data_IF_256327925714
#
_entry.id   IF_256327925714
#
_cell.length_a   1.000
_cell.length_b   1.000
_cell.length_c   1.000
_cell.angle_alpha   90.00
_cell.angle_beta   90.00
_cell.angle_gamma   90.00
#
_symmetry.space_group_name_H-M   'P 1'
#
loop_
_entity.id
_entity.type
_entity.pdbx_description
1 polymer ?
#
# COMPACT_ATOMS: atom_id res chain seq x y z
N UNK A 1 -6.21 21.49 -16.16
CA UNK A 1 -4.91 21.66 -15.83
C UNK A 1 -4.77 20.22 -14.97
N UNK A 2 -4.13 19.24 -14.87
CA UNK A 2 -3.68 17.95 -13.73
C UNK A 2 -2.57 18.31 -13.64
N UNK A 3 -1.91 18.57 -12.67
CA UNK A 3 -0.72 18.76 -12.19
C UNK A 3 -0.17 17.83 -10.56
N UNK A 4 1.07 17.13 -10.69
CA UNK A 4 1.14 16.32 -9.90
C UNK A 4 1.79 17.23 -8.30
N UNK A 5 2.34 18.45 -8.64
CA UNK A 5 2.48 19.46 -7.98
C UNK A 5 1.14 20.26 -6.85
N UNK A 6 -0.17 19.99 -7.54
CA UNK A 6 -1.43 20.03 -6.97
C UNK A 6 -1.61 19.16 -6.11
N UNK A 7 -1.33 18.05 -6.12
CA UNK A 7 -1.68 17.03 -5.53
C UNK A 7 -1.55 17.35 -3.98
N UNK A 8 -2.82 17.60 -2.70
CA UNK A 8 -2.84 17.87 -1.53
C UNK A 8 -3.21 16.32 -0.91
N UNK A 9 -2.95 16.57 0.43
CA UNK A 9 -3.14 15.54 1.35
C UNK A 9 -5.03 14.98 1.34
N UNK A 10 -5.78 15.54 1.22
CA UNK A 10 -7.45 15.63 0.42
C UNK A 10 -7.29 14.93 -0.37
N UNK A 11 -6.49 14.98 -1.25
CA UNK A 11 -6.96 13.81 -2.65
C UNK A 11 -6.82 12.65 -1.83
N UNK A 12 -5.49 12.18 -1.66
CA UNK A 12 -4.78 11.06 -1.07
C UNK A 12 -5.83 10.12 -0.23
N UNK A 13 -6.89 11.34 0.87
CA UNK A 13 -7.59 10.51 1.43
C UNK A 13 -8.59 10.04 0.90
N UNK A 14 -9.11 10.76 -0.22
CA UNK A 14 -10.43 10.81 -0.29
C UNK A 14 -10.71 9.28 -1.32
N UNK A 15 -9.14 9.50 -2.34
CA UNK A 15 -8.53 8.28 -3.24
C UNK A 15 -8.45 6.89 -2.36
N UNK A 16 -7.70 6.61 -0.91
CA UNK A 16 -7.62 5.86 -0.11
C UNK A 16 -9.16 5.47 0.24
N UNK A 17 -10.17 6.14 0.56
CA UNK A 17 -11.51 6.22 0.81
C UNK A 17 -12.09 5.44 -0.19
N UNK A 18 -11.99 5.69 -1.30
CA UNK A 18 -12.70 4.87 -2.69
C UNK A 18 -12.14 3.39 -2.99
N UNK A 19 -10.65 3.34 -2.49
CA UNK A 19 -10.20 2.52 -2.87
C UNK A 19 -10.27 1.24 -1.85
N UNK A 20 -11.32 1.82 -0.82
CA UNK A 20 -10.99 0.56 0.30
C UNK A 20 -12.73 -0.04 0.29
N UNK A 21 -13.69 0.94 -0.81
CA UNK A 21 -14.48 0.03 -1.32
C UNK A 21 -14.62 -0.91 -2.11
N UNK A 22 -13.19 -1.09 -2.99
CA UNK A 22 -13.41 -2.21 -4.01
C UNK A 22 -11.99 -3.10 -3.88
N UNK A 23 -10.60 -2.64 -2.92
CA UNK A 23 -9.73 -3.40 -2.68
C UNK A 23 -9.58 -3.93 -1.33
N UNK A 24 -9.35 -4.51 -1.02
CA UNK A 24 -8.51 -5.61 0.17
C UNK A 24 -7.66 -4.32 1.05
N UNK A 25 -7.83 -4.28 1.96
CA UNK A 25 -6.78 -3.40 3.36
C UNK A 25 -5.66 -3.52 3.10
N UNK A 26 -5.02 -4.86 2.78
CA UNK A 26 -3.58 -4.89 2.57
C UNK A 26 -3.15 -4.51 1.00
N UNK A 27 -3.82 -4.77 -0.02
CA UNK A 27 -3.78 -3.48 -0.86
C UNK A 27 -3.64 -2.61 -0.95
N UNK A 28 -4.43 -1.67 -0.63
CA UNK A 28 -4.62 -0.17 -0.58
C UNK A 28 -3.16 0.18 0.50
N UNK A 29 -2.97 -0.73 1.55
CA UNK A 29 -2.07 -0.01 2.23
C UNK A 29 -0.63 0.08 1.23
N UNK A 30 -0.27 -1.42 0.60
CA UNK A 30 0.82 -1.52 -0.16
C UNK A 30 0.70 0.12 -1.06
N UNK A 31 -0.53 0.56 -1.88
CA UNK A 31 -0.49 1.20 -2.81
C UNK A 31 -0.20 2.50 -2.39
N UNK A 32 -0.78 3.04 -0.79
CA UNK A 32 -0.80 3.86 -0.64
C UNK A 32 1.20 3.90 -0.14
N UNK A 33 2.18 3.15 0.44
CA UNK A 33 3.25 2.98 0.42
C UNK A 33 3.67 3.02 -0.86
N UNK A 34 3.54 2.92 -1.95
CA UNK A 34 4.04 3.02 -3.08
C UNK A 34 3.85 4.84 -3.76
N UNK A 35 2.77 5.44 -3.25
CA UNK A 35 2.48 6.62 -3.47
C UNK A 35 3.22 7.13 -2.52
N UNK A 36 3.54 7.01 -1.51
CA UNK A 36 4.18 7.74 -0.42
C UNK A 36 5.98 7.95 -0.86
N UNK A 37 6.56 6.63 -1.44
CA UNK A 37 7.85 6.36 -2.05
C UNK A 37 7.82 7.42 -3.44
N UNK A 38 7.16 7.52 -4.00
CA UNK A 38 7.37 8.61 -5.03
C UNK A 38 7.37 10.14 -4.99
N UNK A 39 6.06 10.25 -3.98
CA UNK A 39 6.54 11.21 -3.49
C UNK A 39 7.67 11.92 -2.85
N UNK A 40 8.29 10.89 -2.01
CA UNK A 40 9.53 11.19 -1.09
C UNK A 40 10.67 11.37 -2.22
N UNK A 41 10.70 10.69 -3.26
CA UNK A 41 11.25 10.73 -4.18
C UNK A 41 11.41 12.04 -5.21
N UNK A 42 10.09 12.72 -5.39
CA UNK A 42 9.88 13.55 -6.22
C UNK A 42 10.36 15.20 -4.93
N UNK A 43 10.10 15.10 -3.73
CA UNK A 43 10.85 16.06 -2.54
C UNK A 43 12.20 15.98 -2.77
N UNK A 44 13.11 14.82 -3.21
CA UNK A 44 14.27 14.20 -3.48
C UNK A 44 15.26 15.37 -4.43
N UNK A 45 14.30 14.99 -5.95
CA UNK A 45 14.57 15.98 -6.71
C UNK A 45 14.32 17.34 -6.84
N UNK A 46 13.31 17.95 -5.76
CA UNK A 46 12.77 19.06 -5.52
C UNK A 46 11.66 19.34 -6.82
N UNK A 47 10.93 18.71 -6.82
CA UNK A 47 9.39 18.56 -7.63
C UNK A 47 8.65 19.19 -6.89
N UNK A 48 8.40 18.79 -6.06
CA UNK A 48 7.61 19.26 -4.84
C UNK A 48 8.12 19.58 -3.35
N UNK A 49 7.60 20.63 -2.86
CA UNK A 49 8.19 21.18 -1.45
C UNK A 49 7.86 20.19 -0.44
N UNK A 50 6.89 19.24 -0.47
CA UNK A 50 6.80 17.97 0.86
C UNK A 50 5.43 16.76 0.03
N UNK A 51 5.87 15.83 0.65
CA UNK A 51 5.08 14.83 0.29
C UNK A 51 3.73 15.35 0.99
N UNK A 52 2.65 15.10 0.32
CA UNK A 52 1.08 15.13 0.49
C UNK A 52 0.39 13.71 1.23
N UNK A 53 1.29 12.78 0.58
CA UNK A 53 1.06 10.89 1.68
C UNK A 53 1.23 11.07 2.74
N UNK A 54 2.36 11.72 3.23
CA UNK A 54 3.13 11.46 4.76
C UNK A 54 1.70 11.52 5.78
N UNK A 55 0.93 12.55 5.45
CA UNK A 55 0.22 12.76 6.68
C UNK A 55 -1.08 12.15 6.70
N UNK A 56 -1.33 11.13 5.30
CA UNK A 56 -2.72 10.43 4.98
C UNK A 56 -2.39 9.12 6.15
N UNK A 57 -3.49 8.67 7.13
CA UNK A 57 -3.42 7.03 7.54
C UNK A 57 -3.97 5.98 6.74
N UNK A 58 -3.47 4.98 6.31
CA UNK A 58 -4.01 4.04 5.35
C UNK A 58 -4.55 3.03 6.18
N UNK A 59 -5.23 2.00 5.64
CA UNK A 59 -6.91 1.20 6.41
C UNK A 59 -5.80 0.56 7.36
N UNK A 60 -6.16 0.10 8.93
CA UNK A 60 -5.95 -1.07 9.49
C UNK A 60 -6.22 -1.92 8.92
N UNK A 61 -5.45 -3.17 8.75
CA UNK A 61 -5.23 -4.41 8.39
C UNK A 61 -4.84 -5.48 9.80
N UNK A 62 -5.16 -6.18 10.59
CA UNK A 62 -4.67 -6.78 11.73
C UNK A 62 -5.23 -8.11 11.07
N UNK A 63 -4.49 -9.32 11.14
CA UNK A 63 -4.54 -10.73 11.33
C UNK A 63 -4.24 -11.81 12.35
N UNK A 64 -4.66 -12.35 13.23
CA UNK A 64 -4.45 -12.86 14.20
C UNK A 64 -3.54 -13.97 14.06
N UNK A 65 -3.90 -14.64 12.18
CA UNK A 65 -3.63 -15.62 12.19
C UNK A 65 -2.57 -15.35 10.35
N UNK A 66 -1.68 -16.06 10.07
CA UNK A 66 -1.13 -15.92 8.71
C UNK A 66 -2.03 -16.62 7.62
N UNK A 67 -2.23 -16.63 6.85
CA UNK A 67 -2.82 -17.02 5.68
C UNK A 67 -2.07 -18.38 5.20
N UNK A 68 -0.98 -18.57 5.07
CA UNK A 68 0.20 -19.48 5.17
C UNK A 68 -0.11 -20.44 5.91
N UNK A 69 -0.63 -21.89 5.55
CA UNK A 69 -0.80 -22.73 6.22
C UNK A 69 0.75 -23.35 6.09
N UNK A 70 0.57 -24.02 7.78
CA UNK A 70 1.78 -24.51 8.05
C UNK A 70 1.62 -26.48 7.38
N UNK A 71 2.56 -26.70 6.19
CA UNK A 71 2.49 -27.82 5.34
C UNK A 71 2.57 -29.18 6.73
N UNK A 72 1.99 -30.01 6.30
CA UNK A 72 2.66 -31.12 6.98
C UNK A 72 3.20 -32.18 6.41
N UNK A 73 4.34 -32.93 6.77
CA UNK A 73 5.74 -33.35 6.86
C UNK A 73 5.61 -34.33 5.45
N UNK A 74 4.09 -35.17 5.51
CA UNK A 74 2.97 -35.43 3.99
C UNK A 74 2.68 -35.19 2.60
N UNK A 75 2.14 -34.16 3.28
CA UNK A 75 1.95 -32.66 2.11
C UNK A 75 3.18 -32.24 1.51
N UNK A 76 4.38 -31.68 2.49
CA UNK A 76 5.56 -31.53 1.73
C UNK A 76 6.72 -32.46 1.39
N UNK A 77 5.95 -33.68 1.47
CA UNK A 77 6.78 -34.92 0.29
C UNK A 77 6.16 -35.08 -0.56
N UNK A 78 4.78 -34.97 -0.85
CA UNK A 78 4.06 -34.94 -2.35
C UNK A 78 4.55 -33.83 -2.52
N UNK A 79 5.12 -32.38 -2.75
CA UNK A 79 5.27 -31.34 -3.30
C UNK A 79 6.86 -31.47 -3.68
N UNK A 80 7.69 -31.79 -2.83
CA UNK A 80 8.72 -31.58 -3.10
C UNK A 80 9.88 -32.85 -3.44
N UNK A 81 9.47 -33.72 -2.68
CA UNK A 81 10.26 -35.63 -3.51
C UNK A 81 9.04 -35.65 -4.63
N UNK A 82 10.31 -35.45 -5.64
CA UNK A 82 9.98 -35.84 -7.01
C UNK A 82 10.97 -37.35 -6.83
#
# INVERSE_FOLDING_TARGET
MTSITAVQPLHVAAWIELQTKTSSAPTVKQQLAAIRHLFDWLVTDQIVPVNPAASVRGPSHTTKQGKTPVLDATEARRLWCK
#
